data_IF_519137062512
#
_entry.id   IF_519137062512
#
_cell.length_a   1.000
_cell.length_b   1.000
_cell.length_c   1.000
_cell.angle_alpha   90.00
_cell.angle_beta   90.00
_cell.angle_gamma   90.00
#
_symmetry.space_group_name_H-M   'P 1'
#
loop_
_entity.id
_entity.type
_entity.pdbx_description
1 polymer ?
#
# COMPACT_ATOMS: atom_id res chain seq x y z
N UNK A 1 -3.34 15.76 -2.48
CA UNK A 1 -3.63 14.55 -1.25
C UNK A 1 -3.71 13.19 -2.32
N UNK A 2 -3.58 11.98 -2.06
CA UNK A 2 -3.46 11.15 -2.54
C UNK A 2 -4.39 10.13 -2.15
N UNK A 3 -5.33 9.45 -2.44
CA UNK A 3 -6.32 7.76 -1.87
C UNK A 3 -5.93 6.70 -3.06
N UNK A 4 -4.91 6.32 -2.33
CA UNK A 4 -4.48 4.75 -2.52
C UNK A 4 -5.37 3.82 -2.22
N UNK A 5 -6.12 3.06 -3.60
CA UNK A 5 -6.30 1.88 -3.40
C UNK A 5 -5.55 0.62 -3.00
N UNK A 6 -6.74 -0.29 -2.43
CA UNK A 6 -5.98 -1.11 -2.14
C UNK A 6 -5.69 -2.40 -3.07
N UNK A 7 -4.86 -2.85 -2.60
CA UNK A 7 -4.72 -4.58 -3.86
C UNK A 7 -5.51 -5.43 -3.96
N UNK A 8 -6.34 -5.82 -4.47
CA UNK A 8 -7.66 -6.82 -4.17
C UNK A 8 -8.37 -6.13 -4.00
N UNK A 9 -8.78 -5.00 -4.33
CA UNK A 9 -10.02 -4.02 -3.89
C UNK A 9 -10.56 -2.75 -5.06
N UNK A 10 -11.16 -2.72 -5.42
CA UNK A 10 -12.13 -1.93 -6.41
C UNK A 10 -11.43 -2.07 -7.80
N UNK A 11 -11.10 -1.44 -8.35
CA UNK A 11 -9.98 -1.85 -9.83
C UNK A 11 -8.87 -2.16 -9.69
N UNK A 12 -8.13 -2.21 -8.55
CA UNK A 12 -6.86 -2.40 -8.09
C UNK A 12 -6.54 -4.29 -7.90
N UNK A 13 -6.97 -4.87 -8.91
CA UNK A 13 -6.73 -6.14 -9.30
C UNK A 13 -5.35 -6.41 -9.72
N UNK A 14 -4.68 -7.31 -9.01
CA UNK A 14 -3.14 -7.74 -10.25
C UNK A 14 -3.67 -9.30 -10.92
N UNK A 15 -4.77 -9.79 -10.94
CA UNK A 15 -5.06 -10.82 -11.42
C UNK A 15 -6.30 -10.55 -12.30
N UNK A 16 -7.08 -10.90 -13.11
CA UNK A 16 -8.33 -11.45 -13.57
C UNK A 16 -9.51 -12.62 -12.34
N UNK A 17 -8.54 -13.13 -11.90
CA UNK A 17 -9.26 -13.97 -11.44
C UNK A 17 -9.02 -14.40 -9.55
N UNK A 18 -9.90 -14.72 -8.76
CA UNK A 18 -9.59 -14.93 -7.19
C UNK A 18 -9.41 -16.26 -6.63
N UNK A 19 -8.79 -17.00 -7.81
CA UNK A 19 -7.74 -18.34 -7.07
C UNK A 19 -7.53 -18.33 -5.63
N UNK A 20 -7.23 -19.35 -4.93
CA UNK A 20 -6.23 -19.57 -3.64
C UNK A 20 -4.90 -18.81 -4.41
N UNK A 21 -4.41 -19.54 -5.54
CA UNK A 21 -2.87 -19.68 -5.70
C UNK A 21 -2.82 -17.90 -6.01
N UNK A 22 -3.82 -17.20 -6.29
CA UNK A 22 -3.90 -15.64 -6.71
C UNK A 22 -3.49 -14.72 -5.51
N UNK A 23 -4.94 -15.32 -4.40
CA UNK A 23 -4.91 -14.76 -3.40
C UNK A 23 -3.95 -14.61 -2.10
N UNK A 24 -2.89 -15.61 -2.43
CA UNK A 24 -1.32 -15.83 -1.78
C UNK A 24 -0.56 -14.69 -1.89
N UNK A 25 -0.91 -13.52 -2.58
CA UNK A 25 -0.43 -12.48 -2.41
C UNK A 25 -1.53 -11.00 -1.94
N UNK A 26 -2.75 -11.43 -1.32
CA UNK A 26 -3.21 -10.40 -0.43
C UNK A 26 -3.04 -10.46 0.84
N UNK A 27 -1.87 -9.80 0.62
CA UNK A 27 -1.27 -9.75 2.45
C UNK A 27 -1.01 -8.10 3.04
N UNK A 28 -0.52 -8.04 4.34
CA UNK A 28 -0.74 -6.37 4.76
C UNK A 28 0.66 -6.15 4.19
N UNK A 29 1.50 -7.02 4.58
CA UNK A 29 2.99 -6.73 4.27
C UNK A 29 3.50 -6.21 2.64
N UNK A 30 2.29 -6.90 1.75
CA UNK A 30 2.46 -6.66 0.30
C UNK A 30 1.67 -5.70 0.08
N UNK A 31 0.73 -5.01 1.10
CA UNK A 31 0.63 -3.27 0.38
C UNK A 31 0.92 -2.68 1.18
N UNK A 32 1.68 -2.59 1.79
CA UNK A 32 2.66 -1.61 2.49
C UNK A 32 3.88 -1.05 1.62
N UNK A 33 4.23 -2.64 0.76
CA UNK A 33 5.25 -2.42 -0.01
C UNK A 33 4.59 -1.79 -1.05
N UNK A 34 3.63 -1.62 -2.06
CA UNK A 34 2.77 -1.14 -2.54
C UNK A 34 2.86 0.48 -2.05
N UNK A 35 2.27 0.70 -1.02
CA UNK A 35 2.74 2.05 -0.58
C UNK A 35 3.94 2.97 -0.80
N UNK A 36 4.86 1.87 -0.46
CA UNK A 36 6.07 2.33 -0.35
C UNK A 36 6.84 2.80 -1.65
N UNK A 37 6.44 1.60 -2.84
CA UNK A 37 6.93 1.85 -4.24
C UNK A 37 5.79 3.30 -5.03
N UNK A 38 4.60 3.02 -4.33
CA UNK A 38 3.83 4.27 -5.06
C UNK A 38 4.06 5.74 -4.31
N UNK A 39 4.78 5.92 -3.28
CA UNK A 39 5.43 7.01 -2.68
C UNK A 39 6.85 7.36 -3.54
N UNK A 40 7.76 6.48 -3.61
CA UNK A 40 9.02 6.60 -4.41
C UNK A 40 8.66 7.30 -5.80
N UNK A 41 7.16 6.60 -6.56
CA UNK A 41 7.01 6.46 -7.71
C UNK A 41 6.50 8.40 -7.99
N UNK A 42 5.94 8.65 -7.37
CA UNK A 42 5.41 9.98 -6.72
C UNK A 42 6.12 10.61 -6.52
N UNK A 43 7.01 10.76 -6.11
CA UNK A 43 8.02 11.50 -5.59
C UNK A 43 9.17 11.91 -6.99
N UNK A 44 9.44 10.89 -7.38
CA UNK A 44 10.26 10.57 -8.58
C UNK A 44 9.71 11.96 -9.81
N UNK A 45 8.27 11.25 -9.99
CA UNK A 45 7.20 11.79 -11.17
C UNK A 45 6.78 13.30 -11.00
N UNK A 46 7.00 14.22 -9.58
CA UNK A 46 6.69 14.62 -8.92
C UNK A 46 8.22 15.93 -8.72
N UNK A 47 9.39 15.58 -8.64
CA UNK A 47 10.62 15.87 -8.49
C UNK A 47 10.68 16.38 -6.82
N UNK A 48 9.54 15.73 -6.14
CA UNK A 48 9.86 16.06 -4.71
C UNK A 48 11.32 15.56 -3.91
N UNK A 49 11.66 16.31 -3.72
CA UNK A 49 13.04 16.12 -3.08
C UNK A 49 13.06 16.33 -0.97
N UNK A 50 13.23 15.58 -0.32
CA UNK A 50 13.04 15.48 1.16
C UNK A 50 11.88 15.70 1.76
N UNK A 51 10.88 15.48 0.82
CA UNK A 51 9.42 15.59 1.56
C UNK A 51 9.00 14.77 2.26
N UNK A 52 7.82 14.77 3.51
CA UNK A 52 7.83 14.57 4.01
C UNK A 52 5.99 13.72 3.90
N UNK A 53 5.78 12.82 4.02
CA UNK A 53 4.55 12.15 3.99
C UNK A 53 3.72 11.94 5.23
N UNK A 54 2.40 12.27 5.25
CA UNK A 54 1.45 11.95 6.71
C UNK A 54 0.82 10.90 5.68
N UNK A 55 0.69 9.78 6.51
CA UNK A 55 -0.30 9.02 6.06
C UNK A 55 -1.54 8.56 7.20
N UNK A 56 -2.88 8.61 6.17
CA UNK A 56 -4.57 8.64 6.70
C UNK A 56 -5.05 7.40 7.00
N UNK A 57 -5.31 6.86 7.70
CA UNK A 57 -6.12 6.04 7.65
C UNK A 57 -7.06 5.09 8.83
N UNK A 58 -8.67 4.55 9.07
CA UNK A 58 -9.33 4.18 9.75
C UNK A 58 -9.29 3.13 9.64
N UNK A 59 -9.78 2.24 10.94
CA UNK A 59 -9.76 0.66 10.82
C UNK A 59 -8.52 0.11 9.75
N UNK A 60 -9.01 -1.13 9.41
CA UNK A 60 -7.76 -1.50 8.97
C UNK A 60 -6.44 -0.75 8.33
N UNK A 61 -7.27 0.07 7.28
CA UNK A 61 -6.43 1.05 6.81
C UNK A 61 -5.37 2.30 7.57
N UNK A 62 -5.68 2.08 8.83
CA UNK A 62 -5.30 3.16 10.30
C UNK A 62 -4.09 1.94 10.51
N UNK A 63 -4.42 0.73 11.08
CA UNK A 63 -3.32 -0.61 10.95
C UNK A 63 -2.40 -0.11 10.49
N UNK A 64 -2.72 -0.32 9.23
CA UNK A 64 -1.30 0.06 8.05
C UNK A 64 -0.59 1.59 8.13
N UNK A 65 -1.43 2.27 8.57
CA UNK A 65 -0.87 3.86 8.44
C UNK A 65 0.07 3.85 9.86
N UNK A 66 -0.23 3.19 11.09
CA UNK A 66 0.41 3.40 12.08
C UNK A 66 1.77 2.30 11.86
N UNK A 67 1.73 1.42 10.92
CA UNK A 67 2.85 0.30 10.79
C UNK A 67 3.76 0.46 9.60
N UNK A 68 4.07 1.50 9.01
CA UNK A 68 4.83 1.61 8.01
C UNK A 68 5.95 0.21 7.85
N UNK A 69 7.06 0.54 9.33
CA UNK A 69 7.96 -0.26 9.43
C UNK A 69 8.09 -0.75 10.60
N UNK A 70 7.12 -1.63 11.47
CA UNK A 70 7.05 -2.48 12.30
C UNK A 70 6.55 -3.52 12.42
N UNK A 71 5.33 -4.07 11.65
CA UNK A 71 4.27 -4.73 11.60
C UNK A 71 4.76 -6.19 11.50
N UNK A 72 6.53 -6.53 11.01
CA UNK A 72 6.51 -7.50 10.43
C UNK A 72 7.42 -8.89 10.71
N UNK A 73 7.25 -8.52 12.30
CA UNK A 73 7.52 -9.63 13.37
C UNK A 73 6.10 -9.80 14.12
N UNK A 74 5.50 -10.33 13.89
CA UNK A 74 4.54 -11.08 15.10
C UNK A 74 4.21 -12.68 14.56
#
# INVERSE_FOLDING_TARGET
>A
MFALEHRYYGDSLPFDSFTTENLKYLTSQQALADLSVFIQTINEKRNFVNSKWIVFGGSYPGMLAACPNKCILI
#
